data_IF_356060274205
#
_entry.id   IF_356060274205
#
_cell.length_a   1.000
_cell.length_b   1.000
_cell.length_c   1.000
_cell.angle_alpha   90.00
_cell.angle_beta   90.00
_cell.angle_gamma   90.00
#
_symmetry.space_group_name_H-M   'P 1'
#
loop_
_entity.id
_entity.type
_entity.pdbx_description
1 polymer ?
#
# COMPACT_ATOMS: atom_id res chain seq x y z
N UNK A 1 -61.38 -28.42 27.16
CA UNK A 1 -61.88 -27.69 28.75
C UNK A 1 -59.85 -26.94 28.81
N UNK A 2 -59.71 -25.75 28.66
CA UNK A 2 -60.18 -24.77 29.69
C UNK A 2 -58.80 -24.89 30.58
N UNK A 3 -58.18 -23.70 30.92
CA UNK A 3 -58.52 -22.00 30.99
C UNK A 3 -57.28 -21.55 30.65
N UNK A 4 -56.81 -20.43 30.41
CA UNK A 4 -57.12 -19.22 30.12
C UNK A 4 -56.20 -18.31 31.32
N UNK A 5 -55.43 -17.55 31.60
CA UNK A 5 -55.25 -16.18 32.37
C UNK A 5 -54.15 -16.66 33.23
N UNK A 6 -53.33 -16.02 34.45
CA UNK A 6 -53.07 -14.71 34.24
C UNK A 6 -51.80 -14.53 35.51
N UNK A 7 -50.91 -13.62 35.96
CA UNK A 7 -50.34 -12.60 35.14
C UNK A 7 -48.70 -12.00 36.15
N UNK A 8 -48.56 -10.72 35.75
CA UNK A 8 -47.79 -9.96 36.61
C UNK A 8 -47.52 -10.59 38.14
N UNK A 9 -46.29 -10.80 38.59
CA UNK A 9 -45.94 -9.53 38.56
C UNK A 9 -44.10 -8.97 39.09
N UNK A 10 -43.10 -7.98 38.99
CA UNK A 10 -41.81 -7.88 39.56
C UNK A 10 -42.22 -6.94 40.76
N UNK A 11 -41.68 -7.36 41.57
CA UNK A 11 -41.66 -7.02 42.78
C UNK A 11 -40.55 -7.46 43.66
N UNK A 12 -39.03 -6.43 43.35
CA UNK A 12 -38.58 -5.12 43.60
C UNK A 12 -37.87 -5.11 45.45
N UNK A 13 -37.31 -4.88 45.60
CA UNK A 13 -36.50 -4.42 47.16
C UNK A 13 -35.90 -5.81 47.56
N UNK A 14 -34.62 -6.02 48.39
CA UNK A 14 -33.80 -5.26 48.49
C UNK A 14 -33.38 -4.99 50.10
N UNK A 15 -31.88 -4.59 50.02
CA UNK A 15 -30.82 -4.29 51.26
C UNK A 15 -30.78 -6.55 51.83
N UNK A 16 -29.46 -6.34 52.18
CA UNK A 16 -28.11 -5.65 52.83
C UNK A 16 -26.89 -6.36 53.43
N UNK A 17 -25.84 -6.24 53.44
CA UNK A 17 -25.02 -6.13 54.75
C UNK A 17 -24.07 -7.61 54.51
N UNK A 18 -23.35 -8.10 54.52
CA UNK A 18 -21.78 -6.84 54.86
C UNK A 18 -20.48 -7.88 54.29
N UNK A 19 -19.53 -6.89 54.83
CA UNK A 19 -18.31 -7.67 54.76
C UNK A 19 -17.23 -8.01 53.94
N UNK A 20 -16.50 -7.47 52.62
CA UNK A 20 -15.18 -6.78 53.21
C UNK A 20 -14.17 -7.91 53.10
N UNK A 21 -12.82 -7.71 52.73
CA UNK A 21 -12.18 -6.38 52.22
C UNK A 21 -11.38 -6.61 51.08
N UNK A 22 -10.97 -5.67 50.24
CA UNK A 22 -10.34 -5.15 48.97
C UNK A 22 -10.41 -3.83 48.73
N UNK A 23 -9.57 -2.89 49.31
CA UNK A 23 -9.92 -1.25 48.87
C UNK A 23 -9.17 -0.92 47.41
N UNK A 24 -10.05 0.10 47.20
CA UNK A 24 -9.63 1.06 45.97
C UNK A 24 -8.20 1.02 45.47
N UNK A 25 -8.75 2.11 43.95
CA UNK A 25 -8.81 3.14 43.90
C UNK A 25 -9.70 3.54 42.80
N UNK A 26 -10.88 4.32 43.00
CA UNK A 26 -11.33 5.06 41.98
C UNK A 26 -10.94 5.95 40.92
N UNK A 27 -10.81 6.09 39.76
CA UNK A 27 -10.99 7.43 39.12
C UNK A 27 -12.22 7.36 38.15
N UNK A 28 -12.93 7.99 38.80
CA UNK A 28 -14.16 8.79 37.90
C UNK A 28 -13.50 10.28 36.60
N UNK A 29 -14.36 9.39 35.41
CA UNK A 29 -14.30 10.45 34.21
C UNK A 29 -13.07 10.82 33.44
N UNK A 30 -12.76 10.19 32.68
CA UNK A 30 -12.90 10.25 31.12
C UNK A 30 -14.08 10.45 30.63
N UNK A 31 -14.15 10.57 29.50
CA UNK A 31 -15.42 9.98 28.12
C UNK A 31 -14.06 8.78 27.18
N UNK A 32 -14.49 8.29 26.53
CA UNK A 32 -13.57 7.24 25.79
C UNK A 32 -13.46 8.35 24.63
N UNK A 33 -11.70 8.84 24.81
CA UNK A 33 -10.88 9.51 23.62
C UNK A 33 -11.23 8.74 22.59
N UNK A 34 -12.50 9.08 20.82
CA UNK A 34 -11.96 8.45 20.29
C UNK A 34 -10.65 8.12 20.03
N UNK A 35 -10.17 6.32 19.63
CA UNK A 35 -9.38 6.19 19.19
C UNK A 35 -9.20 7.17 17.66
N UNK A 36 -8.34 8.11 18.03
CA UNK A 36 -7.79 8.95 16.54
C UNK A 36 -6.99 7.93 15.44
N UNK A 37 -7.80 7.59 14.27
CA UNK A 37 -6.71 6.83 12.94
C UNK A 37 -5.22 7.11 13.42
N UNK A 38 -4.47 6.88 13.84
CA UNK A 38 -2.97 7.28 13.83
C UNK A 38 -3.09 7.82 12.41
N UNK A 39 -2.76 9.10 12.48
CA UNK A 39 -2.69 9.79 11.46
C UNK A 39 -1.63 9.16 10.37
N UNK A 40 -2.12 9.18 9.10
CA UNK A 40 -1.32 7.94 7.83
C UNK A 40 0.18 8.12 7.98
N UNK A 41 1.04 7.64 8.27
CA UNK A 41 2.29 7.67 8.32
C UNK A 41 2.85 8.90 7.33
N UNK A 42 3.38 10.18 7.68
CA UNK A 42 3.89 11.56 6.65
C UNK A 42 4.23 10.67 5.40
N UNK A 43 3.91 11.18 4.58
CA UNK A 43 4.35 10.58 3.28
C UNK A 43 6.05 10.09 3.02
N UNK A 44 6.50 9.07 2.30
CA UNK A 44 7.88 8.81 1.60
C UNK A 44 8.52 8.63 3.10
N UNK A 45 8.66 8.02 3.78
CA UNK A 45 9.38 7.36 5.02
C UNK A 45 10.59 6.40 4.87
N UNK A 46 11.65 6.94 5.03
CA UNK A 46 12.64 5.52 4.87
C UNK A 46 13.06 5.21 6.23
N UNK A 47 12.93 3.93 6.25
CA UNK A 47 13.37 3.00 7.67
C UNK A 47 15.00 2.83 7.87
N UNK A 48 15.20 2.73 8.92
CA UNK A 48 16.75 2.88 9.10
C UNK A 48 17.46 1.83 8.51
N UNK A 49 17.12 0.58 7.47
CA UNK A 49 17.24 -0.28 6.97
C UNK A 49 17.85 0.73 5.07
N UNK A 50 17.37 1.52 5.13
CA UNK A 50 17.15 2.01 3.73
C UNK A 50 15.64 2.06 3.01
N UNK A 51 15.04 0.70 3.28
CA UNK A 51 13.82 0.27 2.85
C UNK A 51 12.59 1.74 2.93
N UNK A 52 12.06 1.81 1.68
CA UNK A 52 11.12 3.10 1.72
C UNK A 52 9.49 2.79 1.58
N UNK A 53 8.90 3.51 2.45
CA UNK A 53 7.22 3.27 1.80
C UNK A 53 7.06 4.39 1.06
N UNK A 54 6.32 4.14 -0.01
CA UNK A 54 5.53 4.99 -0.79
C UNK A 54 4.36 4.25 -0.42
N UNK A 55 3.83 5.87 -0.43
CA UNK A 55 1.99 5.74 0.20
C UNK A 55 1.44 5.60 -0.97
N UNK A 56 -0.40 6.11 -0.92
CA UNK A 56 -1.22 6.39 -2.12
C UNK A 56 -0.93 7.61 -2.63
N UNK A 57 -0.82 8.62 -2.00
CA UNK A 57 -0.66 9.80 -2.12
C UNK A 57 0.66 10.26 -3.13
N UNK A 58 1.67 9.10 -2.97
CA UNK A 58 3.15 9.35 -3.47
C UNK A 58 2.54 8.43 -4.85
N UNK A 59 1.97 7.69 -5.07
CA UNK A 59 1.69 7.43 -5.96
C UNK A 59 0.49 8.34 -7.21
N UNK A 60 -0.33 9.17 -6.70
CA UNK A 60 -0.94 10.12 -7.37
C UNK A 60 -0.04 11.09 -7.94
N UNK A 61 1.16 11.37 -6.87
CA UNK A 61 2.26 12.54 -7.38
C UNK A 61 3.59 11.88 -6.95
N UNK A 62 4.59 11.60 -7.99
CA UNK A 62 5.74 10.45 -7.55
C UNK A 62 6.73 11.09 -7.12
N UNK A 63 6.88 13.07 -7.78
CA UNK A 63 7.60 13.57 -7.17
C UNK A 63 8.51 14.13 -5.47
N UNK A 64 7.52 13.43 -5.14
CA UNK A 64 8.34 13.37 -3.27
C UNK A 64 9.26 12.41 -3.14
N UNK A 65 8.86 10.85 -3.31
CA UNK A 65 9.18 9.53 -3.38
C UNK A 65 10.31 9.70 -4.28
N UNK A 66 10.41 10.42 -5.64
CA UNK A 66 11.37 10.19 -6.15
C UNK A 66 12.57 11.17 -5.70
N UNK A 67 12.59 12.16 -5.36
CA UNK A 67 13.79 13.00 -4.61
C UNK A 67 13.70 12.25 -3.15
N UNK A 68 13.28 10.98 -2.92
CA UNK A 68 14.02 10.90 -1.71
C UNK A 68 14.59 9.59 -1.84
N UNK A 69 14.39 8.56 -3.16
CA UNK A 69 14.78 7.75 -3.42
C UNK A 69 15.93 8.15 -4.18
N UNK A 70 16.26 10.03 -4.44
CA UNK A 70 17.70 10.12 -5.31
C UNK A 70 18.26 10.22 -3.93
N UNK A 71 17.79 11.08 -3.12
CA UNK A 71 18.36 11.28 -2.03
C UNK A 71 19.22 10.34 -1.06
N UNK A 72 18.59 8.94 -1.04
CA UNK A 72 19.53 7.83 -0.61
C UNK A 72 19.74 6.75 -1.88
N UNK A 73 20.07 7.54 -2.82
CA UNK A 73 20.96 6.99 -3.97
C UNK A 73 20.59 5.75 -4.03
N UNK A 74 18.66 5.38 -4.24
CA UNK A 74 18.57 4.12 -4.21
C UNK A 74 18.26 4.19 -5.94
N UNK A 75 18.76 2.61 -6.67
CA UNK A 75 18.53 2.83 -7.97
C UNK A 75 17.27 2.36 -8.50
N UNK A 76 16.28 3.15 -7.92
CA UNK A 76 14.78 2.96 -8.25
C UNK A 76 14.27 4.01 -8.23
N UNK A 77 12.91 3.86 -9.35
CA UNK A 77 12.06 5.54 -9.59
C UNK A 77 10.63 5.00 -9.12
N UNK A 78 9.65 5.88 -9.45
CA UNK A 78 8.39 5.73 -9.72
C UNK A 78 7.88 6.57 -11.00
N UNK A 79 7.71 6.18 -11.93
CA UNK A 79 7.18 6.34 -13.36
C UNK A 79 5.51 6.36 -13.59
N UNK A 80 5.36 7.38 -14.04
CA UNK A 80 3.38 7.60 -14.81
C UNK A 80 3.88 6.95 -16.02
N UNK A 81 3.36 5.81 -16.47
CA UNK A 81 3.19 5.34 -17.50
C UNK A 81 2.30 6.29 -18.75
N UNK A 82 2.84 6.42 -19.99
CA UNK A 82 2.54 7.32 -20.92
C UNK A 82 1.81 6.45 -21.97
N UNK A 83 0.68 6.88 -23.03
CA UNK A 83 0.74 6.35 -23.87
C UNK A 83 1.86 5.92 -25.27
N UNK A 84 1.66 4.91 -26.00
CA UNK A 84 2.48 4.31 -26.88
C UNK A 84 3.34 5.83 -27.86
N UNK A 85 2.44 6.61 -28.46
CA UNK A 85 2.87 7.19 -29.08
C UNK A 85 3.90 8.45 -28.46
N UNK A 86 3.38 8.56 -27.17
CA UNK A 86 4.22 9.36 -26.48
C UNK A 86 5.54 9.23 -25.61
N UNK A 87 5.80 7.87 -25.75
CA UNK A 87 6.95 7.10 -25.56
C UNK A 87 7.84 6.37 -26.41
N UNK A 88 8.62 6.93 -27.19
CA UNK A 88 9.26 6.44 -28.28
C UNK A 88 10.49 5.48 -27.78
N UNK A 89 10.46 4.14 -28.97
CA UNK A 89 11.17 3.91 -28.05
C UNK A 89 12.64 3.43 -27.79
N UNK A 90 13.33 4.67 -27.77
CA UNK A 90 14.64 5.04 -27.28
C UNK A 90 14.66 4.95 -25.93
N UNK A 91 13.32 6.01 -25.23
CA UNK A 91 13.25 6.33 -24.03
C UNK A 91 12.39 5.40 -23.33
N UNK A 92 12.20 4.31 -23.83
CA UNK A 92 11.66 2.96 -23.17
C UNK A 92 12.76 2.17 -22.16
N UNK A 93 13.75 2.97 -21.87
CA UNK A 93 14.87 1.70 -21.59
C UNK A 93 14.99 0.21 -22.33
N UNK A 94 15.69 -0.44 -21.68
CA UNK A 94 15.72 -2.37 -21.82
C UNK A 94 15.29 -3.05 -20.08
N UNK A 95 14.26 -3.52 -20.68
CA UNK A 95 13.42 -4.49 -19.42
C UNK A 95 14.41 -5.65 -19.48
N UNK A 96 14.26 -5.96 -18.11
CA UNK A 96 15.23 -7.28 -17.63
C UNK A 96 14.23 -8.15 -17.44
N UNK A 97 13.78 -9.30 -17.90
CA UNK A 97 12.70 -10.14 -17.39
C UNK A 97 13.71 -10.89 -16.51
N UNK A 98 13.22 -11.03 -14.50
CA UNK A 98 14.27 -11.64 -13.51
C UNK A 98 13.13 -12.70 -13.29
N UNK A 99 14.15 -13.62 -12.38
CA UNK A 99 13.09 -14.80 -11.77
C UNK A 99 12.26 -14.34 -11.13
N UNK A 100 10.99 -15.27 -11.03
CA UNK A 100 9.85 -15.08 -10.48
C UNK A 100 10.02 -14.59 -8.73
N UNK A 101 11.07 -15.09 -8.36
CA UNK A 101 11.55 -15.36 -6.93
C UNK A 101 12.19 -13.82 -6.87
N UNK A 102 13.24 -13.42 -7.43
CA UNK A 102 13.45 -12.38 -7.33
C UNK A 102 12.14 -10.57 -7.60
N UNK A 103 11.68 -10.78 -8.73
CA UNK A 103 10.13 -10.00 -8.68
C UNK A 103 9.17 -10.47 -7.37
N UNK A 104 9.10 -11.51 -6.66
CA UNK A 104 7.52 -11.39 -6.16
C UNK A 104 8.12 -11.97 -4.39
N UNK A 105 9.00 -12.97 -4.36
CA UNK A 105 9.37 -13.90 -3.33
C UNK A 105 9.61 -12.61 -2.46
N UNK A 106 10.51 -13.94 -1.02
CA UNK A 106 10.77 -12.97 0.33
C UNK A 106 11.40 -11.80 -0.32
N UNK A 107 12.92 -12.06 -1.12
CA UNK A 107 13.44 -11.50 -1.29
C UNK A 107 13.30 -9.62 -2.88
N UNK A 108 12.72 -9.85 -2.69
CA UNK A 108 11.87 -8.98 -4.01
C UNK A 108 12.19 -7.54 -3.65
N UNK A 109 12.68 -6.97 -4.10
CA UNK A 109 13.23 -5.11 -4.36
C UNK A 109 11.53 -4.51 -3.98
N UNK A 110 10.25 -5.04 -4.34
CA UNK A 110 9.35 -4.58 -4.26
C UNK A 110 8.32 -5.54 -3.09
N UNK A 111 7.64 -5.07 -2.51
CA UNK A 111 6.37 -5.88 -1.36
C UNK A 111 5.18 -4.95 -0.86
N UNK A 112 4.25 -5.47 -0.94
CA UNK A 112 3.26 -5.04 -0.38
C UNK A 112 3.44 -4.44 0.84
N UNK A 113 3.08 -3.06 1.03
CA UNK A 113 2.88 -2.77 2.68
C UNK A 113 1.50 -2.65 3.38
N UNK A 114 1.59 -3.06 4.62
CA UNK A 114 0.50 -3.77 5.36
C UNK A 114 -0.83 -2.41 5.58
N UNK A 115 -1.78 -2.30 5.62
CA UNK A 115 -3.18 -2.06 5.40
C UNK A 115 -3.41 -0.84 6.24
N UNK A 116 -2.78 0.40 5.53
CA UNK A 116 -2.64 1.81 6.94
C UNK A 116 -1.38 1.94 7.13
N UNK A 117 -0.32 1.21 6.54
CA UNK A 117 0.92 2.29 6.36
C UNK A 117 1.41 2.57 5.12
N UNK A 118 0.90 1.88 3.98
CA UNK A 118 1.21 2.30 2.95
C UNK A 118 0.64 1.78 1.62
N UNK A 119 1.19 2.12 0.65
CA UNK A 119 0.78 0.80 -0.78
C UNK A 119 2.03 -0.38 -1.03
N UNK A 120 3.47 0.25 -0.98
CA UNK A 120 4.13 -0.43 -1.20
C UNK A 120 5.52 -0.17 -0.51
N UNK A 121 6.49 -1.17 -0.39
CA UNK A 121 7.50 -0.75 0.60
C UNK A 121 8.39 -1.37 -0.83
N UNK A 122 9.82 -0.48 -0.97
CA UNK A 122 10.73 -0.33 -1.84
C UNK A 122 11.82 -0.98 -1.02
N UNK A 123 12.99 -1.85 -0.98
CA UNK A 123 13.90 -2.42 -0.70
C UNK A 123 14.79 -2.17 -1.58
N UNK A 124 16.25 -1.32 -1.43
CA UNK A 124 17.13 -0.28 -2.52
C UNK A 124 18.07 -1.37 -2.20
N UNK A 125 18.75 -2.35 -1.23
CA UNK A 125 19.57 -3.14 -1.49
C UNK A 125 19.30 -4.69 -1.95
N UNK A 126 18.00 -4.70 -2.36
CA UNK A 126 17.40 -5.77 -2.88
C UNK A 126 17.75 -5.81 -4.79
N UNK A 127 17.71 -4.53 -5.16
CA UNK A 127 17.45 -4.47 -6.65
C UNK A 127 19.44 -4.79 -7.20
N UNK A 128 19.17 -5.62 -7.75
CA UNK A 128 20.33 -6.17 -8.63
C UNK A 128 20.92 -5.45 -9.38
N UNK A 129 22.74 -5.65 -9.11
CA UNK A 129 23.70 -4.51 -9.79
C UNK A 129 23.58 -4.33 -11.16
N UNK A 130 23.80 -3.12 -11.49
CA UNK A 130 23.57 -2.52 -13.05
C UNK A 130 22.39 -2.58 -13.61
N UNK A 131 21.39 -2.76 -12.71
CA UNK A 131 19.28 -2.52 -13.02
C UNK A 131 19.24 -1.60 -12.23
N UNK A 132 18.08 -0.89 -12.45
CA UNK A 132 17.45 -0.36 -12.04
C UNK A 132 16.06 -0.42 -11.73
N UNK A 133 15.14 -0.76 -10.79
CA UNK A 133 13.76 -0.92 -10.54
C UNK A 133 13.18 0.83 -10.79
N UNK A 134 11.83 0.53 -12.18
CA UNK A 134 10.83 1.16 -12.51
C UNK A 134 9.53 0.62 -11.69
N UNK A 135 8.74 1.21 -10.85
CA UNK A 135 7.39 1.14 -10.54
C UNK A 135 6.64 1.93 -11.09
N UNK A 136 5.10 1.36 -12.01
CA UNK A 136 4.51 1.73 -13.47
C UNK A 136 3.39 1.82 -12.51
N UNK A 137 3.26 3.72 -13.18
CA UNK A 137 2.31 3.85 -12.18
C UNK A 137 1.31 4.94 -13.62
N UNK A 138 -0.07 4.70 -13.33
CA UNK A 138 -1.13 4.71 -14.12
C UNK A 138 -1.37 6.66 -14.34
N UNK A 139 -1.84 7.26 -15.21
CA UNK A 139 -2.00 8.65 -15.35
C UNK A 139 -3.02 8.43 -14.43
N UNK A 140 -4.10 7.72 -14.21
CA UNK A 140 -5.92 7.86 -13.95
C UNK A 140 -5.85 6.81 -12.69
N UNK A 141 -6.51 6.93 -11.79
CA UNK A 141 -6.71 5.66 -10.28
C UNK A 141 -7.28 4.70 -11.05
N UNK A 142 -7.38 3.63 -10.85
CA UNK A 142 -8.18 2.84 -10.85
C UNK A 142 -8.43 1.36 -9.84
N UNK A 143 -9.61 0.85 -9.76
CA UNK A 143 -9.59 0.18 -8.49
C UNK A 143 -9.19 0.54 -7.02
N UNK A 144 -9.32 2.20 -6.90
CA UNK A 144 -8.42 2.35 -5.80
C UNK A 144 -6.95 2.92 -5.39
N UNK A 145 -6.18 2.51 -7.08
CA UNK A 145 -4.65 2.45 -6.83
C UNK A 145 -4.55 3.14 -8.06
N UNK A 146 -2.99 3.68 -8.21
CA UNK A 146 -2.18 4.55 -9.30
C UNK A 146 -1.72 3.17 -9.47
N UNK A 147 -0.95 2.19 -8.85
CA UNK A 147 -0.27 1.05 -9.32
C UNK A 147 -0.60 0.35 -10.51
N UNK A 148 0.16 0.27 -11.57
CA UNK A 148 0.20 -0.99 -12.84
C UNK A 148 1.21 -2.37 -12.28
N UNK A 149 2.00 -1.74 -11.52
CA UNK A 149 2.79 -2.54 -11.75
C UNK A 149 4.06 -2.80 -11.22
N UNK A 150 5.62 -3.45 -11.59
CA UNK A 150 6.64 -2.95 -11.73
C UNK A 150 7.91 -3.57 -12.35
N UNK A 151 8.60 -3.30 -12.78
CA UNK A 151 9.64 -4.00 -14.13
C UNK A 151 11.31 -3.62 -13.43
N UNK A 152 12.35 -4.63 -13.58
CA UNK A 152 13.48 -3.68 -13.38
C UNK A 152 14.04 -3.63 -14.74
N UNK A 153 15.03 -2.75 -15.41
CA UNK A 153 15.86 -2.14 -16.26
C UNK A 153 16.89 -2.25 -16.16
N UNK A 154 17.82 -2.43 -17.31
CA UNK A 154 19.30 -2.17 -17.14
C UNK A 154 19.46 -0.95 -17.45
N UNK A 155 20.95 0.07 -16.72
CA UNK A 155 21.19 1.16 -16.63
C UNK A 155 21.69 1.64 -17.78
N UNK A 156 21.65 3.11 -18.34
CA UNK A 156 20.48 3.62 -18.00
C UNK A 156 18.99 3.58 -17.82
N UNK A 157 18.42 3.85 -16.67
CA UNK A 157 17.17 3.35 -16.68
C UNK A 157 15.99 3.83 -17.67
N UNK A 158 14.85 3.75 -18.06
CA UNK A 158 13.72 3.88 -18.73
C UNK A 158 13.33 6.03 -18.25
N UNK A 159 13.64 6.51 -19.62
CA UNK A 159 12.95 7.99 -19.55
C UNK A 159 11.75 7.79 -19.67
N UNK A 160 10.79 6.77 -20.14
CA UNK A 160 9.27 6.67 -19.72
C UNK A 160 8.96 4.81 -19.97
N UNK A 161 8.09 4.67 -19.59
CA UNK A 161 7.05 3.45 -19.51
C UNK A 161 5.79 3.99 -20.32
N UNK A 162 5.39 3.15 -21.16
CA UNK A 162 4.35 2.52 -22.06
C UNK A 162 3.36 1.72 -20.89
N UNK A 163 2.41 2.58 -20.99
CA UNK A 163 0.92 2.03 -20.55
C UNK A 163 0.16 0.22 -20.75
N UNK A 164 0.68 -0.64 -20.21
CA UNK A 164 0.26 -2.10 -20.66
C UNK A 164 2.01 -2.49 -20.96
N UNK A 165 2.98 -2.51 -20.85
CA UNK A 165 4.30 -3.14 -21.04
C UNK A 165 4.10 -4.05 -19.47
N UNK A 166 4.49 -5.19 -19.80
CA UNK A 166 4.57 -6.16 -18.97
C UNK A 166 3.57 -6.05 -17.39
N UNK A 167 2.91 -6.22 -17.51
CA UNK A 167 1.86 -5.85 -16.12
C UNK A 167 1.75 -6.75 -15.06
N UNK A 168 2.36 -6.82 -13.62
CA UNK A 168 2.60 -8.25 -12.89
C UNK A 168 0.49 -7.67 -12.46
N UNK A 169 -0.32 -7.01 -12.14
CA UNK A 169 -1.73 -7.14 -11.71
C UNK A 169 -2.54 -7.17 -12.53
N UNK A 170 -3.71 -7.68 -12.78
CA UNK A 170 -4.74 -7.87 -13.78
C UNK A 170 -5.19 -6.48 -14.18
N UNK A 171 -5.04 -6.14 -15.51
CA UNK A 171 -5.33 -5.19 -16.21
C UNK A 171 -5.87 -5.66 -17.49
N UNK A 172 -6.95 -5.80 -18.55
CA UNK A 172 -7.22 -6.55 -19.73
C UNK A 172 -6.57 -6.12 -20.67
N UNK A 173 -5.62 -6.72 -21.85
CA UNK A 173 -5.40 -6.13 -22.80
C UNK A 173 -5.68 -5.05 -23.18
N UNK A 174 -4.80 -4.33 -24.61
CA UNK A 174 -6.20 -3.35 -25.28
C UNK A 174 -6.73 -4.32 -26.37
N UNK A 175 -8.31 -4.37 -26.27
CA UNK A 175 -8.34 -5.46 -27.40
C UNK A 175 -8.12 -4.80 -28.72
N UNK A 176 -7.01 -5.54 -29.33
CA UNK A 176 -6.54 -5.30 -30.77
C UNK A 176 -7.00 -6.30 -31.60
N UNK A 177 -8.50 -6.19 -31.81
CA UNK A 177 -9.50 -6.53 -32.45
C UNK A 177 -9.48 -6.20 -33.64
N UNK A 178 -8.18 -7.36 -34.35
CA UNK A 178 -7.92 -7.01 -35.76
C UNK A 178 -8.41 -8.21 -36.71
N UNK A 179 -9.75 -8.11 -37.43
CA UNK A 179 -10.01 -8.85 -38.15
C UNK A 179 -9.02 -8.82 -39.59
N UNK A 180 -8.64 -9.83 -39.98
CA UNK A 180 -7.68 -10.31 -41.45
C UNK A 180 -8.16 -8.89 -42.79
#
# INVERSE_FOLDING_TARGET
MTAVRRRLAVVAVGLATLAAAGTAVVVAGRPDRPTVPAAPPPATTSAPDGTVTVTVADTADPTRANDELRRIGARATLVKTLPEAACPPRDRGTEVRLDRSVGFGPDSAVTFAEPGTGLLLIHPERIPAGLMLAVHLRQQEANGSYLSGWAFYRLPGPGCVVAGAYRSFDEPAPSGSGPR
#
